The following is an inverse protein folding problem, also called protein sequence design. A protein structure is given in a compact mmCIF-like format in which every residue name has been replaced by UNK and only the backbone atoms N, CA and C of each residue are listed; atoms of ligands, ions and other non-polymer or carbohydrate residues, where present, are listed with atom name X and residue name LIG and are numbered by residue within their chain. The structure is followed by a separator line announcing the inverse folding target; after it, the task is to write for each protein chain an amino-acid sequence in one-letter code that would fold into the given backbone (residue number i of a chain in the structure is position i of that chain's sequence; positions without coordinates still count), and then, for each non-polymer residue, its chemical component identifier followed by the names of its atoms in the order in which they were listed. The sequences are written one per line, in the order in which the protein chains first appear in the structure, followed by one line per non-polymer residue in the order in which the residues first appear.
data_IF_649571731861
#
_entry.id   IF_649571731861
#
_cell.length_a   1.000
_cell.length_b   1.000
_cell.length_c   1.000
_cell.angle_alpha   90.00
_cell.angle_beta   90.00
_cell.angle_gamma   90.00
#
_symmetry.space_group_name_H-M   'P 1'
#
loop_
_entity.id
_entity.type
_entity.pdbx_description
1 polymer ?
#
# COMPACT_ATOMS: atom_id res chain seq x y z
N UNK A 1 20.33 -28.75 -33.63
CA UNK A 1 19.02 -28.72 -32.34
C UNK A 1 19.06 -26.91 -31.39
N UNK A 2 17.89 -26.95 -31.81
CA UNK A 2 17.84 -25.42 -31.17
C UNK A 2 17.88 -25.49 -29.46
N UNK A 3 19.04 -25.02 -28.86
CA UNK A 3 18.70 -24.95 -27.10
C UNK A 3 17.12 -23.99 -27.37
N UNK A 4 16.56 -24.38 -26.01
CA UNK A 4 15.59 -23.34 -25.26
C UNK A 4 16.19 -21.75 -25.25
N UNK A 5 15.36 -21.13 -25.99
CA UNK A 5 15.68 -19.39 -25.69
C UNK A 5 14.89 -19.45 -24.42
N UNK A 6 15.82 -18.98 -23.34
CA UNK A 6 15.65 -18.69 -22.25
C UNK A 6 15.24 -17.28 -22.25
N UNK A 7 13.72 -17.05 -22.51
CA UNK A 7 13.33 -15.23 -22.76
C UNK A 7 13.22 -14.51 -21.04
N UNK A 8 14.56 -13.57 -20.80
CA UNK A 8 13.86 -12.82 -19.40
C UNK A 8 12.50 -12.73 -19.32
N UNK A 9 12.20 -12.71 -18.09
CA UNK A 9 10.75 -12.03 -17.83
C UNK A 9 11.02 -10.84 -18.33
N UNK A 10 10.20 -10.64 -19.33
CA UNK A 10 9.48 -9.49 -20.34
C UNK A 10 9.32 -8.34 -19.09
N UNK A 11 10.20 -7.15 -18.59
CA UNK A 11 9.93 -6.32 -17.56
C UNK A 11 8.30 -5.81 -17.49
N UNK A 12 7.39 -6.55 -16.83
CA UNK A 12 6.13 -6.18 -17.18
C UNK A 12 5.57 -4.97 -17.51
N UNK A 13 4.91 -5.48 -18.82
CA UNK A 13 4.24 -3.97 -19.26
C UNK A 13 2.92 -4.04 -19.36
N UNK A 14 2.78 -4.94 -17.71
CA UNK A 14 1.13 -4.51 -17.54
C UNK A 14 0.85 -4.74 -16.02
N UNK A 15 -0.16 -4.08 -15.08
CA UNK A 15 -0.03 -4.07 -14.11
C UNK A 15 -1.73 -4.43 -13.71
N UNK A 16 -1.87 -5.17 -12.98
CA UNK A 16 -3.14 -5.99 -12.77
C UNK A 16 -3.74 -5.59 -11.08
N UNK A 17 -5.15 -5.30 -10.97
CA UNK A 17 -5.75 -4.91 -9.86
C UNK A 17 -5.21 -3.47 -8.94
N UNK A 18 -5.19 -2.88 -9.48
CA UNK A 18 -4.40 -1.27 -8.70
C UNK A 18 -5.55 -0.92 -8.07
N UNK A 19 -5.62 -0.85 -6.93
CA UNK A 19 -7.11 -0.01 -6.32
C UNK A 19 -6.70 1.70 -6.35
N UNK A 20 -7.95 1.78 -6.79
CA UNK A 20 -7.91 3.27 -7.19
C UNK A 20 -8.75 4.17 -5.82
N UNK A 21 -10.04 3.44 -5.07
CA UNK A 21 -11.11 3.73 -4.18
C UNK A 21 -11.46 2.42 -3.56
N UNK A 22 -11.49 2.51 -2.40
CA UNK A 22 -12.21 1.37 -1.52
C UNK A 22 -13.16 2.35 -0.20
N UNK A 23 -14.44 1.80 -0.90
CA UNK A 23 -15.73 1.99 0.44
C UNK A 23 -16.12 1.24 0.63
N UNK A 24 -17.23 1.29 1.82
CA UNK A 24 -17.87 0.40 1.91
C UNK A 24 -19.13 -0.30 1.05
N UNK A 25 -19.25 0.90 -0.05
CA UNK A 25 -20.68 0.69 -0.92
C UNK A 25 -20.07 0.62 -2.24
N UNK A 26 -18.77 0.98 -2.43
CA UNK A 26 -18.13 1.57 -4.04
C UNK A 26 -16.37 0.97 -3.98
N UNK A 27 -16.15 -0.06 -4.88
CA UNK A 27 -15.03 -0.08 -4.87
C UNK A 27 -14.44 0.06 -6.38
N UNK A 28 -13.22 0.41 -6.69
CA UNK A 28 -12.93 0.98 -7.71
C UNK A 28 -11.55 0.83 -8.00
N UNK A 29 -10.58 -0.18 -8.82
CA UNK A 29 -9.73 -0.26 -9.37
C UNK A 29 -9.43 -0.51 -11.05
N UNK A 30 -8.38 -0.52 -11.43
CA UNK A 30 -8.02 -0.79 -12.33
C UNK A 30 -6.60 -1.26 -13.18
N UNK A 31 -6.83 -2.24 -14.11
CA UNK A 31 -5.56 -3.04 -14.65
C UNK A 31 -5.38 -2.64 -15.98
N UNK A 32 -3.67 -2.78 -16.31
CA UNK A 32 -3.42 -1.46 -17.31
C UNK A 32 -2.90 -3.04 -18.08
N UNK A 33 -3.01 -3.63 -19.62
CA UNK A 33 -2.38 -4.02 -20.57
C UNK A 33 -1.63 -3.18 -21.56
N UNK A 34 -0.39 -3.88 -22.45
CA UNK A 34 -0.26 -3.49 -23.75
C UNK A 34 -0.92 -4.66 -24.50
N UNK A 35 -1.68 -4.29 -25.67
CA UNK A 35 -2.74 -4.75 -26.80
C UNK A 35 -1.78 -5.19 -27.67
N UNK A 36 -0.64 -4.32 -27.81
CA UNK A 36 0.03 -4.94 -29.27
C UNK A 36 0.19 -3.35 -29.88
N UNK A 37 -1.01 -3.09 -30.01
CA UNK A 37 -1.19 -1.68 -31.08
C UNK A 37 -1.77 -0.96 -30.02
N UNK A 38 -1.94 -0.83 -28.83
CA UNK A 38 -2.61 0.58 -28.08
C UNK A 38 -2.20 -0.14 -26.31
N UNK A 39 -2.41 1.08 -25.41
CA UNK A 39 -2.38 0.86 -24.21
C UNK A 39 -3.69 0.32 -23.89
N UNK A 40 -3.89 -0.16 -22.72
CA UNK A 40 -5.60 -0.45 -22.61
C UNK A 40 -5.59 -0.88 -21.34
N UNK A 41 -6.15 0.49 -20.27
CA UNK A 41 -6.68 0.62 -19.04
C UNK A 41 -8.17 0.09 -18.81
N UNK A 42 -8.18 -0.82 -18.44
CA UNK A 42 -9.81 -1.56 -17.83
C UNK A 42 -9.81 -1.09 -16.29
N UNK A 43 -11.06 -0.02 -16.25
CA UNK A 43 -11.35 0.53 -14.59
C UNK A 43 -12.42 -0.43 -14.37
N UNK A 44 -11.83 -1.15 -13.25
CA UNK A 44 -13.28 -1.99 -12.86
C UNK A 44 -13.99 -0.92 -11.47
N UNK A 45 -15.38 -1.04 -11.50
CA UNK A 45 -16.24 -0.11 -10.78
C UNK A 45 -17.30 -1.47 -9.77
N UNK A 46 -17.46 -1.58 -8.64
CA UNK A 46 -18.32 -2.40 -8.29
C UNK A 46 -19.20 -1.03 -7.00
N UNK A 47 -20.28 -1.08 -7.29
CA UNK A 47 -21.48 -0.28 -6.52
C UNK A 47 -21.94 -1.74 -5.74
N UNK A 48 -22.42 -1.30 -4.29
CA UNK A 48 -23.11 -1.56 -3.38
C UNK A 48 -23.57 -1.08 -2.47
N UNK A 49 -24.73 -0.69 -2.80
CA UNK A 49 -25.68 0.56 -1.50
C UNK A 49 -26.85 -0.12 -0.86
N UNK A 50 -26.57 -0.53 0.05
CA UNK A 50 -27.23 -1.54 0.89
C UNK A 50 -28.50 -0.94 1.19
N UNK A 51 -28.72 0.52 1.14
CA UNK A 51 -29.95 1.66 1.82
C UNK A 51 -30.49 1.84 0.11
N UNK A 52 -31.85 1.39 0.01
CA UNK A 52 -32.89 0.82 -0.52
C UNK A 52 -33.62 2.35 -1.06
N UNK A 53 -33.30 3.68 -0.13
CA UNK A 53 -33.41 5.17 -0.82
C UNK A 53 -32.25 5.64 -1.24
N UNK A 54 -30.92 4.89 -1.23
CA UNK A 54 -29.87 5.37 -1.75
C UNK A 54 -29.19 5.31 -3.09
N UNK A 55 -28.56 5.79 -4.04
CA UNK A 55 -27.98 5.22 -5.50
C UNK A 55 -26.46 6.50 -5.54
N UNK A 56 -25.87 5.34 -6.24
CA UNK A 56 -24.20 6.39 -6.50
C UNK A 56 -24.11 6.88 -7.81
N UNK A 57 -24.20 7.77 -8.28
CA UNK A 57 -23.41 8.23 -9.71
C UNK A 57 -21.85 8.39 -9.57
N UNK A 58 -21.61 7.81 -10.39
CA UNK A 58 -19.96 7.74 -11.11
C UNK A 58 -19.71 8.73 -12.32
N UNK A 59 -18.31 9.73 -11.67
CA UNK A 59 -18.07 10.35 -12.94
C UNK A 59 -16.59 10.20 -13.23
N UNK A 60 -16.10 10.31 -14.24
CA UNK A 60 -14.79 9.36 -14.37
C UNK A 60 -14.63 10.95 -15.51
N UNK A 61 -13.39 11.63 -15.60
CA UNK A 61 -12.77 13.10 -15.86
C UNK A 61 -11.38 12.33 -16.05
N UNK A 62 -11.30 12.47 -17.53
CA UNK A 62 -9.60 12.26 -18.04
C UNK A 62 -8.84 13.10 -18.60
N UNK A 63 -7.75 13.43 -17.92
CA UNK A 63 -6.88 14.37 -18.34
C UNK A 63 -5.71 13.92 -19.02
N UNK A 64 -5.48 13.92 -20.13
CA UNK A 64 -4.29 13.32 -21.13
C UNK A 64 -3.79 14.40 -22.13
N UNK A 65 -2.65 14.42 -22.91
CA UNK A 65 -2.47 15.37 -23.47
C UNK A 65 -2.33 14.52 -24.89
N UNK A 66 -2.34 13.21 -25.07
CA UNK A 66 -2.47 12.49 -26.05
C UNK A 66 -4.46 11.76 -26.50
N UNK A 67 -4.91 11.68 -27.38
CA UNK A 67 -6.24 11.28 -27.45
C UNK A 67 -6.50 9.74 -27.08
N UNK A 68 -7.43 10.15 -25.96
CA UNK A 68 -7.69 9.22 -24.98
C UNK A 68 -9.07 8.63 -25.94
N UNK A 69 -9.22 7.11 -26.37
CA UNK A 69 -10.87 6.45 -26.40
C UNK A 69 -11.47 6.16 -25.25
N UNK A 70 -12.50 6.16 -24.95
CA UNK A 70 -13.70 5.63 -24.21
C UNK A 70 -14.49 4.24 -24.25
N UNK A 71 -14.68 3.49 -24.06
CA UNK A 71 -15.71 2.52 -23.78
C UNK A 71 -16.04 1.99 -22.51
N UNK A 72 -17.29 1.99 -22.48
CA UNK A 72 -18.10 1.28 -21.29
C UNK A 72 -19.07 0.47 -22.00
N UNK A 73 -19.43 -0.56 -20.94
CA UNK A 73 -21.04 -0.96 -20.68
C UNK A 73 -22.21 -0.75 -20.69
N UNK A 74 -23.43 -0.92 -20.42
CA UNK A 74 -24.50 -0.01 -20.50
C UNK A 74 -24.85 0.91 -19.49
N UNK A 75 -25.17 1.80 -19.43
CA UNK A 75 -25.80 2.78 -17.89
C UNK A 75 -24.70 3.90 -17.85
N UNK A 76 -23.76 4.17 -19.11
CA UNK A 76 -22.74 5.29 -18.74
C UNK A 76 -22.85 6.12 -20.03
N UNK A 77 -22.84 7.42 -20.05
CA UNK A 77 -23.01 8.47 -20.84
C UNK A 77 -21.79 9.14 -21.15
N UNK A 78 -21.40 8.98 -22.82
CA UNK A 78 -20.25 9.89 -23.02
C UNK A 78 -20.03 11.06 -23.37
N UNK A 79 -19.71 12.02 -22.94
CA UNK A 79 -19.59 13.79 -22.80
C UNK A 79 -19.03 14.23 -23.64
N UNK A 80 -18.74 15.10 -24.37
CA UNK A 80 -18.26 15.86 -25.04
C UNK A 80 -16.63 16.11 -24.89
N UNK A 81 -16.01 16.36 -23.57
CA UNK A 81 -14.95 16.78 -22.69
C UNK A 81 -14.19 16.01 -21.86
N UNK A 82 -13.94 14.51 -22.62
CA UNK A 82 -12.87 13.31 -22.33
C UNK A 82 -13.65 13.03 -20.68
N UNK A 83 -15.14 13.27 -20.57
CA UNK A 83 -15.97 12.72 -19.14
C UNK A 83 -16.90 12.04 -19.33
N UNK A 84 -16.72 10.63 -18.91
CA UNK A 84 -18.06 9.96 -19.04
C UNK A 84 -18.68 9.79 -17.62
N UNK A 85 -20.03 9.58 -17.65
CA UNK A 85 -21.25 9.87 -16.23
C UNK A 85 -21.64 8.91 -16.40
N UNK A 86 -21.99 7.98 -15.13
CA UNK A 86 -22.83 6.51 -14.95
C UNK A 86 -24.41 7.21 -14.57
N UNK A 87 -25.14 6.28 -14.77
CA UNK A 87 -26.43 6.80 -13.71
C UNK A 87 -26.44 6.41 -12.47
N UNK A 88 -27.41 6.40 -11.79
CA UNK A 88 -27.41 6.22 -10.51
C UNK A 88 -27.95 4.88 -9.93
N UNK A 89 -26.73 4.52 -9.03
CA UNK A 89 -26.80 3.05 -9.42
C UNK A 89 -26.91 2.48 -7.73
N UNK A 90 -27.65 1.10 -7.62
CA UNK A 90 -27.51 1.29 -5.95
C UNK A 90 -26.70 -0.47 -5.90
N UNK A 91 -27.09 -1.54 -6.89
CA UNK A 91 -26.05 -2.23 -7.04
C UNK A 91 -25.68 -2.51 -8.60
N UNK A 92 -24.39 -2.32 -9.14
CA UNK A 92 -23.77 -2.59 -10.16
C UNK A 92 -22.32 -2.71 -10.12
N UNK A 93 -22.05 -3.50 -10.78
CA UNK A 93 -20.52 -3.45 -11.13
C UNK A 93 -20.22 -4.09 -12.96
N UNK A 94 -19.12 -3.23 -13.49
CA UNK A 94 -18.77 -3.42 -14.94
C UNK A 94 -17.57 -2.95 -15.12
N UNK A 95 -16.98 -2.11 -16.16
CA UNK A 95 -15.63 -1.99 -16.49
C UNK A 95 -15.96 -0.34 -17.61
N UNK A 96 -15.17 0.15 -17.59
CA UNK A 96 -14.32 1.46 -18.32
C UNK A 96 -13.29 1.39 -18.98
N UNK A 97 -12.82 0.99 -20.14
CA UNK A 97 -11.89 0.71 -20.94
C UNK A 97 -11.81 2.03 -21.32
N UNK A 98 -10.28 2.44 -21.12
CA UNK A 98 -9.22 3.89 -21.77
C UNK A 98 -8.22 2.98 -22.76
N UNK A 99 -8.57 3.55 -24.06
CA UNK A 99 -7.26 3.29 -24.82
C UNK A 99 -6.66 4.42 -25.42
N UNK A 100 -5.46 4.31 -25.26
CA UNK A 100 -4.53 5.19 -26.24
C UNK A 100 -3.06 4.68 -26.83
N UNK A 101 -2.64 5.49 -27.75
CA UNK A 101 -1.57 4.74 -28.50
C UNK A 101 -0.31 4.69 -27.19
N UNK A 102 0.90 4.44 -27.92
CA UNK A 102 1.77 3.87 -27.10
C UNK A 102 2.81 5.25 -27.10
N UNK A 103 2.55 6.29 -28.13
CA UNK A 103 3.38 7.82 -27.48
C UNK A 103 2.55 8.36 -26.46
N UNK A 104 1.86 7.91 -26.00
CA UNK A 104 0.96 8.50 -24.68
C UNK A 104 2.12 8.96 -23.03
N UNK A 105 2.24 9.70 -23.05
CA UNK A 105 3.23 10.39 -21.81
C UNK A 105 2.61 10.55 -20.38
N UNK A 106 0.95 10.88 -20.69
CA UNK A 106 0.34 11.20 -19.36
C UNK A 106 -1.26 10.69 -19.12
N UNK A 107 -1.66 10.13 -18.37
CA UNK A 107 -2.87 9.81 -18.26
C UNK A 107 -3.47 9.77 -16.54
N UNK A 108 -4.69 11.01 -16.60
CA UNK A 108 -4.77 11.38 -15.25
C UNK A 108 -6.20 11.09 -15.53
N UNK A 109 -6.78 10.11 -14.41
CA UNK A 109 -7.69 10.21 -13.96
C UNK A 109 -8.95 10.58 -13.03
N UNK A 110 -9.56 11.47 -12.93
CA UNK A 110 -10.62 12.08 -11.50
C UNK A 110 -11.74 11.22 -11.59
N UNK A 111 -11.81 10.84 -10.45
CA UNK A 111 -13.03 10.46 -9.84
C UNK A 111 -13.87 11.35 -9.05
N UNK A 112 -15.44 11.45 -9.44
CA UNK A 112 -16.09 12.08 -8.55
C UNK A 112 -17.28 10.96 -8.76
N UNK A 113 -18.43 11.16 -6.94
CA UNK A 113 -19.10 10.25 -6.86
C UNK A 113 -20.28 11.56 -6.28
N UNK A 114 -21.09 11.31 -6.77
CA UNK A 114 -22.78 11.82 -6.02
C UNK A 114 -23.17 10.93 -5.82
N UNK A 115 -24.23 11.07 -4.30
CA UNK A 115 -25.00 10.49 -3.86
C UNK A 115 -26.69 11.07 -3.89
N UNK A 116 -27.78 10.34 -5.04
CA UNK A 116 -29.21 10.27 -4.00
C UNK A 116 -30.04 9.64 -3.11
N UNK A 117 -30.35 10.09 -2.55
CA UNK A 117 -30.92 10.05 -1.45
C UNK A 117 -32.84 10.47 -1.77
N UNK A 118 -34.12 9.49 -1.71
CA UNK A 118 -35.11 9.47 -1.85
C UNK A 118 -35.76 9.83 -0.39
N UNK A 119 -35.69 11.70 0.65
CA UNK A 119 -36.57 11.65 1.65
C UNK A 119 -37.52 12.16 1.31
N UNK A 120 -38.59 11.09 2.27
CA UNK A 120 -40.29 11.85 2.15
C UNK A 120 -40.57 12.14 0.52
N UNK A 121 -40.28 11.55 -0.41
CA UNK A 121 -40.73 11.54 -1.77
C UNK A 121 -40.11 12.08 -2.61
N UNK A 122 -38.83 13.29 -1.87
CA UNK A 122 -38.38 14.16 -2.68
C UNK A 122 -37.32 13.68 -2.98
N UNK A 123 -36.51 13.94 -4.38
CA UNK A 123 -35.34 13.25 -4.05
C UNK A 123 -34.17 14.03 -4.12
N UNK A 124 -32.82 14.10 -3.48
CA UNK A 124 -31.83 15.05 -2.92
C UNK A 124 -30.82 14.40 -3.52
N UNK A 125 -29.94 15.64 -4.03
CA UNK A 125 -28.78 14.66 -5.02
C UNK A 125 -27.55 15.74 -4.06
N UNK A 126 -26.77 14.99 -3.58
CA UNK A 126 -25.28 15.47 -3.06
C UNK A 126 -24.13 15.08 -4.05
N UNK A 127 -23.43 16.33 -4.73
CA UNK A 127 -22.43 16.04 -5.08
C UNK A 127 -21.16 15.91 -5.00
N UNK A 128 -20.02 15.38 -5.46
CA UNK A 128 -19.07 15.03 -4.88
C UNK A 128 -18.87 14.72 -2.99
N UNK A 129 -19.61 13.43 -3.00
CA UNK A 129 -19.89 12.40 -1.32
C UNK A 129 -17.76 12.02 -1.22
N UNK A 130 -17.37 11.93 -2.05
CA UNK A 130 -15.58 11.92 -1.34
C UNK A 130 -15.11 12.71 -0.24
N UNK A 131 -14.47 12.30 0.26
CA UNK A 131 -13.77 12.97 1.39
C UNK A 131 -12.61 14.02 1.29
N UNK A 132 -13.03 15.89 1.51
CA UNK A 132 -12.46 16.37 1.01
C UNK A 132 -13.20 17.41 0.19
N UNK A 133 -14.40 17.58 -0.98
CA UNK A 133 -14.91 18.01 -1.74
C UNK A 133 -14.12 18.32 -3.01
N UNK A 134 -12.82 17.48 -3.34
CA UNK A 134 -12.16 17.73 -4.75
C UNK A 134 -12.28 16.46 -5.67
N UNK A 135 -12.54 16.28 -7.13
CA UNK A 135 -12.72 15.23 -8.02
C UNK A 135 -11.06 14.35 -7.10
N UNK A 136 -10.60 13.45 -7.00
CA UNK A 136 -9.63 12.34 -6.19
C UNK A 136 -8.99 12.46 -7.74
N UNK A 137 -7.67 12.94 -7.86
CA UNK A 137 -7.02 12.76 -9.22
C UNK A 137 -6.33 11.74 -9.25
N UNK A 138 -6.10 10.29 -10.28
CA UNK A 138 -5.24 9.30 -9.95
C UNK A 138 -4.52 9.08 -11.44
N UNK A 139 -2.72 9.00 -11.05
CA UNK A 139 -1.98 9.10 -12.28
C UNK A 139 -1.82 7.65 -12.83
N UNK A 140 -2.38 7.26 -13.84
CA UNK A 140 -2.78 5.80 -14.47
C UNK A 140 -1.31 5.12 -14.76
N UNK A 141 -0.67 4.38 -14.68
CA UNK A 141 0.65 3.40 -14.98
C UNK A 141 0.16 3.50 -16.65
N UNK A 142 1.87 3.91 -16.51
CA UNK A 142 2.03 4.06 -18.46
C UNK A 142 3.69 3.67 -18.56
N UNK A 143 3.77 2.48 -19.11
CA UNK A 143 4.83 1.57 -19.35
C UNK A 143 5.62 2.44 -19.98
N UNK A 144 7.42 2.79 -19.67
CA UNK A 144 8.19 3.14 -20.59
C UNK A 144 8.73 2.73 -22.02
N UNK A 145 8.50 3.32 -23.00
CA UNK A 145 8.69 3.24 -24.70
C UNK A 145 10.15 3.24 -24.45
N UNK A 146 10.89 1.35 -24.47
CA UNK A 146 12.09 1.76 -25.58
C UNK A 146 12.97 2.05 -26.34
N UNK A 147 11.54 2.07 -27.16
CA UNK A 147 11.85 1.99 -28.81
C UNK A 147 12.39 3.58 -29.30
N UNK A 148 12.31 4.64 -28.77
CA UNK A 148 12.56 6.01 -28.89
C UNK A 148 14.44 5.73 -29.03
N UNK A 149 14.84 4.94 -27.87
CA UNK A 149 16.41 4.80 -28.06
C UNK A 149 17.16 3.90 -29.22
N UNK A 150 16.07 2.97 -29.68
CA UNK A 150 16.77 2.21 -30.80
C UNK A 150 16.84 2.67 -32.03
N UNK A 151 16.42 3.60 -31.92
CA UNK A 151 16.17 4.03 -34.09
C UNK A 151 17.54 5.05 -33.88
N UNK A 152 17.68 5.83 -32.54
CA UNK A 152 18.96 6.36 -32.39
C UNK A 152 20.10 5.68 -32.25
N UNK A 153 20.32 4.54 -32.16
CA UNK A 153 21.42 3.43 -32.00
C UNK A 153 21.72 2.76 -33.34
N UNK A 154 20.29 2.55 -34.23
CA UNK A 154 20.30 1.81 -35.87
C UNK A 154 20.93 1.99 -36.64
N UNK A 155 21.41 3.75 -36.46
CA UNK A 155 22.30 4.50 -37.41
C UNK A 155 23.91 4.56 -36.92
N UNK A 156 24.15 3.45 -36.11
CA UNK A 156 25.75 3.72 -36.25
C UNK A 156 26.63 2.61 -35.83
N UNK A 157 25.33 1.49 -36.31
CA UNK A 157 25.94 -0.18 -36.17
C UNK A 157 26.50 -0.84 -37.66
N UNK A 158 26.73 -0.24 -38.15
CA UNK A 158 27.06 -0.81 -39.49
C UNK A 158 28.66 -0.90 -39.63
N UNK A 159 29.49 -1.30 -38.94
CA UNK A 159 30.37 -1.92 -39.37
C UNK A 159 30.71 -3.13 -38.64
N UNK A 160 31.46 -4.67 -39.14
CA UNK A 160 32.56 -5.15 -38.51
C UNK A 160 32.21 -6.01 -37.30
N UNK A 161 31.98 -7.05 -38.22
CA UNK A 161 31.89 -8.73 -37.62
C UNK A 161 33.46 -9.16 -36.97
N UNK A 162 33.50 -9.90 -35.98
CA UNK A 162 33.36 -11.64 -35.71
C UNK A 162 34.08 -11.67 -34.47
N UNK A 163 34.09 -12.78 -34.24
CA UNK A 163 34.91 -14.04 -33.84
C UNK A 163 35.53 -13.65 -32.05
N UNK A 164 35.45 -14.48 -30.96
CA UNK A 164 35.13 -16.07 -30.83
C UNK A 164 35.88 -15.96 -29.10
N UNK A 165 34.85 -16.78 -28.39
CA UNK A 165 34.87 -17.95 -27.70
C UNK A 165 35.98 -17.81 -26.28
N UNK A 166 35.63 -17.97 -25.06
CA UNK A 166 35.14 -19.42 -24.48
C UNK A 166 34.54 -19.29 -23.50
N UNK A 167 33.59 -19.65 -22.36
CA UNK A 167 33.02 -19.59 -21.44
C UNK A 167 33.65 -21.53 -20.66
N UNK A 168 34.03 -21.28 -19.14
CA UNK A 168 33.87 -22.38 -18.61
C UNK A 168 32.94 -21.67 -17.45
N UNK A 169 31.76 -22.95 -16.84
CA UNK A 169 31.01 -22.43 -16.02
C UNK A 169 31.42 -23.69 -15.07
N UNK A 170 30.96 -23.30 -13.39
CA UNK A 170 31.11 -23.71 -12.56
C UNK A 170 30.19 -23.97 -11.22
N UNK A 171 29.05 -24.58 -11.75
CA UNK A 171 28.04 -24.90 -10.38
C UNK A 171 28.46 -25.06 -9.51
N UNK A 172 27.72 -24.18 -7.91
CA UNK A 172 27.66 -24.36 -6.76
C UNK A 172 25.98 -24.26 -6.41
N UNK A 173 25.65 -25.48 -6.71
CA UNK A 173 24.15 -25.31 -5.64
C UNK A 173 24.09 -25.62 -4.34
N UNK A 174 23.19 -24.85 -3.38
CA UNK A 174 22.90 -25.80 -2.20
C UNK A 174 21.45 -24.46 -1.59
N UNK A 175 20.94 -26.02 -1.22
CA UNK A 175 19.06 -25.43 -0.75
C UNK A 175 19.05 -24.84 0.16
N UNK A 176 18.08 -24.27 0.26
CA UNK A 176 16.74 -23.93 1.67
C UNK A 176 15.52 -24.54 1.74
N UNK A 177 15.10 -25.34 2.39
CA UNK A 177 13.90 -25.55 2.74
C UNK A 177 13.20 -24.48 3.96
N UNK A 178 12.39 -23.83 3.31
CA UNK A 178 11.59 -23.24 4.21
C UNK A 178 10.29 -23.79 4.07
N UNK A 179 9.67 -24.74 4.77
CA UNK A 179 8.33 -24.27 5.06
C UNK A 179 7.38 -23.19 5.18
N UNK A 180 5.87 -23.78 3.69
CA UNK A 180 4.99 -22.71 3.63
C UNK A 180 3.95 -22.97 4.98
N UNK A 181 3.74 -21.58 5.84
CA UNK A 181 2.97 -21.18 6.81
C UNK A 181 2.75 -20.15 6.48
N UNK A 182 1.57 -20.08 5.46
CA UNK A 182 0.88 -18.97 5.10
C UNK A 182 -0.19 -18.19 6.84
N UNK A 183 0.57 -17.52 6.88
CA UNK A 183 -0.29 -16.61 8.36
C UNK A 183 -1.25 -15.81 7.63
N UNK A 184 -2.60 -16.11 7.11
CA UNK A 184 -3.86 -15.29 7.29
C UNK A 184 -4.43 -14.43 8.43
N UNK A 185 -3.81 -13.30 7.96
CA UNK A 185 -4.38 -12.23 9.38
C UNK A 185 -5.87 -11.80 8.75
N UNK A 186 -7.22 -11.82 9.98
CA UNK A 186 -8.60 -11.59 9.80
C UNK A 186 -8.34 -10.16 10.18
N UNK A 187 -8.26 -8.97 8.84
CA UNK A 187 -8.30 -7.34 9.23
C UNK A 187 -9.51 -6.95 9.61
N UNK A 188 -10.02 -7.38 10.63
CA UNK A 188 -11.76 -6.55 11.52
C UNK A 188 -11.16 -5.43 12.32
N UNK A 189 -10.31 -4.63 12.04
CA UNK A 189 -10.05 -3.34 12.77
C UNK A 189 -10.92 -2.19 11.92
N UNK A 190 -12.09 -2.11 11.09
CA UNK A 190 -12.96 -1.74 10.42
C UNK A 190 -13.66 -0.45 11.15
N UNK A 191 -12.84 0.19 11.67
CA UNK A 191 -13.22 1.61 12.48
C UNK A 191 -12.15 2.85 12.30
N UNK A 192 -12.23 3.37 10.77
CA UNK A 192 -11.58 4.70 10.70
C UNK A 192 -12.53 5.17 12.47
N UNK A 193 -11.66 5.65 13.22
CA UNK A 193 -11.67 6.79 13.99
C UNK A 193 -11.24 8.03 12.95
N UNK A 194 -12.12 9.00 13.74
CA UNK A 194 -11.66 10.10 12.80
C UNK A 194 -10.67 10.99 13.45
N UNK A 195 -9.49 10.24 13.28
CA UNK A 195 -8.40 11.18 13.38
C UNK A 195 -8.55 12.16 12.39
N UNK A 196 -8.10 13.19 12.75
CA UNK A 196 -7.51 14.65 11.94
C UNK A 196 -6.44 13.93 11.39
N UNK A 197 -6.07 13.28 10.49
CA UNK A 197 -4.96 12.98 9.69
C UNK A 197 -4.36 14.30 9.01
N UNK A 198 -4.08 15.31 9.97
CA UNK A 198 -2.93 16.38 9.04
C UNK A 198 -2.09 15.34 8.16
N UNK A 199 -2.69 15.31 6.71
CA UNK A 199 -1.86 15.15 5.93
C UNK A 199 -0.31 15.24 6.21
N UNK A 200 0.10 14.09 6.57
CA UNK A 200 1.79 14.41 6.78
C UNK A 200 2.35 14.42 5.14
N UNK A 201 2.05 15.75 5.07
CA UNK A 201 2.64 16.15 3.24
C UNK A 201 4.09 16.40 3.37
N UNK A 202 4.89 15.52 3.17
CA UNK A 202 6.32 15.75 3.10
C UNK A 202 6.44 16.30 1.95
N UNK A 203 7.81 17.36 1.88
CA UNK A 203 8.48 18.01 1.22
C UNK A 203 8.79 16.92 -0.19
N UNK A 204 8.84 17.36 -1.32
CA UNK A 204 9.46 16.55 -2.19
C UNK A 204 10.82 17.12 -2.61
N UNK A 205 12.11 16.49 -2.09
CA UNK A 205 13.51 16.11 -2.40
C UNK A 205 13.59 16.05 -3.99
N UNK A 206 13.51 17.19 -4.63
CA UNK A 206 13.79 17.03 -6.04
C UNK A 206 15.20 16.73 -6.44
N UNK A 207 15.87 15.60 -6.80
CA UNK A 207 17.16 15.65 -7.68
C UNK A 207 17.18 16.64 -8.65
N UNK A 208 18.71 17.28 -8.63
CA UNK A 208 18.94 18.17 -9.91
C UNK A 208 19.88 17.70 -10.80
N UNK A 209 19.47 18.61 -12.27
CA UNK A 209 20.63 17.75 -12.82
C UNK A 209 20.83 19.20 -13.48
N UNK A 210 22.46 18.52 -14.07
CA UNK A 210 23.23 19.58 -15.08
C UNK A 210 23.46 19.02 -16.37
N UNK A 211 23.34 19.77 -17.28
CA UNK A 211 23.14 19.67 -18.54
C UNK A 211 24.28 20.40 -19.18
N UNK A 212 25.03 19.61 -19.93
CA UNK A 212 26.54 20.47 -20.76
C UNK A 212 27.40 19.72 -21.80
N UNK A 213 28.01 20.18 -22.25
CA UNK A 213 28.59 19.34 -23.57
C UNK A 213 28.57 17.89 -23.23
N UNK A 214 28.82 17.17 -22.45
CA UNK A 214 29.40 15.83 -21.74
C UNK A 214 28.36 15.21 -21.33
N UNK A 215 26.97 15.98 -21.70
CA UNK A 215 25.56 15.32 -21.31
C UNK A 215 24.85 15.40 -20.33
N UNK A 216 23.50 14.95 -19.20
CA UNK A 216 22.30 14.94 -18.68
C UNK A 216 22.93 14.53 -17.43
N UNK A 217 23.38 14.83 -15.91
CA UNK A 217 23.97 14.57 -15.29
C UNK A 217 23.40 14.84 -13.88
N UNK A 218 23.52 13.88 -12.79
CA UNK A 218 23.10 14.56 -11.24
C UNK A 218 23.72 15.95 -11.05
N UNK A 219 23.49 17.24 -10.64
CA UNK A 219 24.63 18.29 -10.19
C UNK A 219 24.84 17.56 -8.66
N UNK A 220 24.35 16.88 -8.29
CA UNK A 220 24.87 16.52 -6.75
C UNK A 220 25.42 14.75 -6.92
N UNK A 221 25.88 14.46 -6.87
CA UNK A 221 27.00 13.41 -7.64
C UNK A 221 28.11 12.84 -7.27
N UNK A 222 27.74 11.41 -6.93
CA UNK A 222 28.76 10.18 -6.78
C UNK A 222 29.09 8.76 -7.55
N UNK A 223 30.38 9.04 -7.93
CA UNK A 223 30.32 7.71 -8.46
C UNK A 223 31.30 6.26 -8.22
N UNK A 224 30.90 4.93 -8.55
CA UNK A 224 31.50 4.13 -8.07
C UNK A 224 33.01 3.84 -8.04
N UNK A 225 33.31 3.04 -7.04
CA UNK A 225 35.03 3.09 -6.91
C UNK A 225 35.41 2.57 -8.39
N UNK A 226 36.11 3.12 -8.53
CA UNK A 226 37.13 2.13 -10.22
C UNK A 226 36.42 2.35 -11.11
N UNK A 227 35.13 3.51 -10.85
CA UNK A 227 34.30 3.36 -12.44
C UNK A 227 34.23 4.51 -12.82
N UNK A 228 34.60 4.82 -13.87
CA UNK A 228 34.60 6.18 -14.79
C UNK A 228 33.07 6.62 -15.59
N UNK A 229 32.46 5.41 -15.90
CA UNK A 229 30.89 5.11 -16.90
C UNK A 229 29.76 5.67 -16.42
N UNK A 230 29.52 5.44 -14.79
CA UNK A 230 28.19 5.68 -14.01
C UNK A 230 28.29 6.97 -13.04
N UNK A 231 27.32 7.77 -13.14
CA UNK A 231 27.66 8.68 -12.23
C UNK A 231 25.53 8.96 -11.70
N UNK A 232 25.73 8.72 -10.27
CA UNK A 232 24.82 8.38 -9.40
C UNK A 232 24.45 9.58 -8.55
N UNK A 233 23.00 9.95 -8.58
CA UNK A 233 23.16 10.87 -7.42
C UNK A 233 23.37 10.94 -6.08
N UNK A 234 23.78 11.91 -5.11
CA UNK A 234 23.73 11.40 -3.55
C UNK A 234 22.44 11.50 -3.06
N UNK A 235 22.82 11.28 -1.68
CA UNK A 235 21.68 11.19 -0.79
C UNK A 235 21.25 12.30 -0.52
N UNK A 236 20.35 12.79 0.10
CA UNK A 236 20.09 13.35 0.76
C UNK A 236 19.87 13.65 2.69
N UNK A 237 20.75 13.94 3.04
CA UNK A 237 20.41 13.70 4.76
C UNK A 237 19.51 14.69 5.54
N UNK A 238 18.46 14.13 6.12
CA UNK A 238 16.95 14.46 6.70
C UNK A 238 17.59 15.42 7.82
N UNK A 239 18.21 15.28 8.51
CA UNK A 239 19.08 15.84 9.70
C UNK A 239 19.72 17.52 9.19
N UNK A 240 20.59 17.07 8.43
CA UNK A 240 21.67 18.45 8.09
C UNK A 240 20.62 19.57 7.40
N UNK A 241 19.69 18.73 6.38
CA UNK A 241 18.93 19.50 5.45
C UNK A 241 19.72 19.81 4.04
N UNK A 242 20.44 18.66 3.73
CA UNK A 242 21.32 19.17 2.49
C UNK A 242 21.84 17.85 2.19
N UNK A 243 22.11 17.87 0.71
CA UNK A 243 23.43 16.30 0.18
C UNK A 243 24.07 15.83 1.19
N UNK A 244 24.38 14.55 0.97
CA UNK A 244 25.12 13.98 2.05
C UNK A 244 26.13 14.04 1.91
N UNK A 245 27.11 14.78 0.61
CA UNK A 245 28.23 15.01 0.61
C UNK A 245 29.01 13.62 0.09
N UNK A 246 28.74 12.46 -0.11
CA UNK A 246 29.36 11.52 -0.53
C UNK A 246 29.41 11.24 -1.80
N UNK A 247 30.71 11.14 -2.31
CA UNK A 247 31.15 11.24 -3.74
C UNK A 247 31.73 10.29 -4.54
N UNK A 248 31.62 9.26 -3.63
CA UNK A 248 32.25 7.91 -3.96
C UNK A 248 32.24 6.55 -2.70
N UNK A 249 31.68 5.49 -3.32
CA UNK A 249 31.43 4.42 -2.58
C UNK A 249 31.19 2.98 -3.89
N UNK A 250 31.68 1.80 -3.17
CA UNK A 250 32.01 0.62 -4.25
C UNK A 250 30.79 0.62 -4.69
N UNK A 251 29.41 1.10 -4.61
CA UNK A 251 28.07 0.50 -5.33
C UNK A 251 27.88 -0.64 -5.04
N UNK A 252 28.16 -1.53 -3.57
CA UNK A 252 27.78 -2.85 -2.79
C UNK A 252 26.57 -3.09 -2.84
N UNK A 253 24.81 -3.29 -3.68
CA UNK A 253 23.70 -3.98 -3.05
C UNK A 253 23.40 -4.31 -1.85
N UNK A 254 24.02 -4.91 -1.10
CA UNK A 254 24.47 -5.01 0.40
C UNK A 254 24.38 -3.68 0.94
N UNK A 255 24.90 -2.54 0.94
CA UNK A 255 25.18 -1.76 1.60
C UNK A 255 23.48 -0.94 1.74
N UNK A 256 23.20 -0.17 3.20
CA UNK A 256 21.80 0.34 3.77
C UNK A 256 21.85 1.83 4.04
N UNK A 257 23.18 2.06 3.27
CA UNK A 257 23.39 3.42 4.11
C UNK A 257 23.63 4.46 3.88
N UNK A 258 24.47 4.27 2.41
CA UNK A 258 24.87 5.48 1.41
C UNK A 258 23.80 5.77 0.61
N UNK A 259 23.69 7.28 0.11
CA UNK A 259 23.08 8.05 -1.29
C UNK A 259 21.66 7.40 -0.92
N UNK A 260 20.75 7.50 -0.01
CA UNK A 260 19.55 7.63 0.44
C UNK A 260 19.09 9.05 0.15
N UNK A 261 17.90 9.28 -0.34
CA UNK A 261 17.68 10.48 0.43
C UNK A 261 16.44 10.20 1.32
N UNK A 262 16.77 11.10 2.52
CA UNK A 262 15.93 10.57 3.18
C UNK A 262 14.86 11.91 3.71
N UNK A 263 13.30 11.15 4.32
CA UNK A 263 12.50 12.13 4.08
C UNK A 263 12.10 12.04 6.14
N UNK A 264 12.16 13.30 6.47
CA UNK A 264 12.19 13.52 7.81
C UNK A 264 10.39 13.72 8.07
N UNK A 265 10.29 12.86 9.31
CA UNK A 265 9.07 12.84 10.05
C UNK A 265 8.82 13.78 11.07
N UNK A 266 7.68 14.46 11.38
CA UNK A 266 7.45 15.20 12.49
C UNK A 266 8.08 14.94 13.90
N UNK A 267 8.54 13.34 14.21
CA UNK A 267 8.80 13.16 15.39
C UNK A 267 9.70 11.93 15.16
N UNK A 268 9.91 11.72 13.82
CA UNK A 268 10.98 10.81 13.20
C UNK A 268 12.09 11.05 13.01
N UNK A 269 13.88 11.34 12.88
CA UNK A 269 14.73 11.68 12.29
C UNK A 269 14.36 11.38 10.69
N UNK A 270 13.70 10.41 10.25
CA UNK A 270 13.86 9.92 8.83
C UNK A 270 12.11 8.85 8.74
N UNK A 271 11.36 9.34 8.96
CA UNK A 271 10.08 8.21 8.28
C UNK A 271 10.38 7.13 7.38
N UNK A 272 10.94 7.24 6.04
CA UNK A 272 11.50 6.61 4.97
C UNK A 272 13.05 7.37 4.40
N UNK A 273 13.47 5.96 3.63
CA UNK A 273 14.29 6.64 3.04
C UNK A 273 14.11 6.13 1.47
N UNK A 274 14.79 6.55 0.27
CA UNK A 274 15.16 6.09 -0.97
C UNK A 274 16.41 6.32 -1.60
N UNK A 275 16.38 5.28 -2.58
CA UNK A 275 17.99 5.32 -3.06
C UNK A 275 17.37 4.82 -4.59
N UNK A 276 17.96 5.24 -5.65
CA UNK A 276 18.38 5.09 -6.61
C UNK A 276 19.77 4.97 -7.38
N UNK A 277 20.23 4.08 -8.20
CA UNK A 277 21.80 3.87 -8.15
C UNK A 277 21.98 2.90 -9.30
N UNK A 278 22.90 3.11 -10.06
CA UNK A 278 23.58 2.39 -11.14
C UNK A 278 24.95 1.83 -11.07
N UNK A 279 25.46 0.74 -11.33
CA UNK A 279 26.89 0.25 -11.63
C UNK A 279 27.12 -0.71 -12.38
N UNK A 280 27.99 -0.56 -13.96
CA UNK A 280 28.80 -1.15 -14.85
C UNK A 280 29.29 -2.43 -14.65
N UNK A 281 28.69 -3.10 -14.64
CA UNK A 281 28.60 -4.73 -14.01
C UNK A 281 30.33 -4.95 -15.28
N UNK A 282 30.75 -6.25 -15.01
CA UNK A 282 32.53 -6.69 -15.91
C UNK A 282 32.04 -6.46 -17.71
N UNK A 283 30.76 -6.35 -17.98
CA UNK A 283 30.93 -6.17 -19.15
C UNK A 283 30.71 -4.68 -19.83
N UNK A 284 31.68 -4.04 -20.70
CA UNK A 284 31.63 -3.23 -20.39
C UNK A 284 30.09 -2.34 -21.53
N UNK A 285 29.22 -1.32 -21.02
CA UNK A 285 28.13 -0.82 -21.40
C UNK A 285 26.81 -1.70 -20.47
N UNK A 286 27.11 -2.84 -19.98
CA UNK A 286 26.13 -3.55 -19.13
C UNK A 286 25.78 -2.85 -17.88
N UNK A 287 24.84 -2.40 -17.26
CA UNK A 287 24.77 -1.62 -16.21
C UNK A 287 23.74 -2.39 -14.86
N UNK A 288 24.15 -2.82 -13.97
CA UNK A 288 22.91 -3.07 -12.96
C UNK A 288 22.48 -1.72 -12.38
N UNK A 289 21.10 -2.14 -12.36
CA UNK A 289 19.99 -0.45 -11.65
C UNK A 289 19.83 -1.09 -10.38
N UNK A 290 20.08 -0.62 -9.05
CA UNK A 290 19.00 -0.92 -7.90
C UNK A 290 18.13 0.11 -7.49
N UNK A 291 16.95 -0.29 -6.73
CA UNK A 291 15.83 0.96 -6.38
C UNK A 291 15.86 -0.26 -4.75
N UNK A 292 16.20 1.28 -3.58
CA UNK A 292 15.75 0.43 -2.36
C UNK A 292 15.32 1.55 -1.89
N UNK A 293 13.99 1.01 -0.66
CA UNK A 293 12.39 1.33 -0.14
C UNK A 293 13.34 1.01 1.03
N UNK A 294 13.53 2.19 2.12
CA UNK A 294 13.84 1.94 3.95
C UNK A 294 12.06 2.71 4.53
N UNK A 295 11.22 1.90 4.68
CA UNK A 295 10.82 2.66 5.98
C UNK A 295 11.36 2.49 7.04
N UNK A 296 10.41 3.43 7.93
CA UNK A 296 10.47 3.50 9.86
C UNK A 296 9.25 3.43 10.31
N UNK A 297 8.73 3.24 11.82
CA UNK A 297 7.97 2.81 12.18
C UNK A 297 7.35 4.41 12.51
N UNK A 298 6.29 4.56 12.28
CA UNK A 298 5.55 5.76 12.06
C UNK A 298 5.53 6.50 13.64
N UNK A 299 5.82 7.36 13.97
CA UNK A 299 6.09 8.31 15.28
C UNK A 299 5.23 9.82 15.80
N UNK A 300 3.91 9.73 16.30
CA UNK A 300 3.70 8.78 17.41
C UNK A 300 2.61 8.70 16.25
N UNK A 301 1.98 7.50 16.85
CA UNK A 301 0.61 7.00 16.32
C UNK A 301 0.02 7.36 17.40
N UNK A 302 -1.22 7.97 17.32
CA UNK A 302 -1.89 7.91 19.06
C UNK A 302 -2.70 6.21 19.19
N UNK A 303 -2.40 6.15 20.22
CA UNK A 303 -2.49 4.93 21.15
C UNK A 303 -3.79 4.37 20.45
N UNK A 304 -3.72 2.86 20.32
CA UNK A 304 -5.21 2.11 19.89
C UNK A 304 -5.85 1.76 20.97
N UNK A 305 -6.75 2.14 21.47
CA UNK A 305 -7.82 1.75 22.82
C UNK A 305 -8.77 0.47 22.27
N UNK A 306 -8.44 -0.75 23.27
CA UNK A 306 -8.97 -1.95 22.82
C UNK A 306 -9.80 -2.68 23.82
N UNK A 307 -11.11 -2.67 24.08
CA UNK A 307 -11.59 -3.58 25.12
C UNK A 307 -12.22 -4.88 24.69
N UNK A 308 -11.29 -5.53 25.21
CA UNK A 308 -11.83 -7.19 25.12
C UNK A 308 -13.14 -7.47 26.01
N UNK A 309 -14.35 -7.60 24.71
CA UNK A 309 -15.77 -8.07 25.93
C UNK A 309 -15.81 -9.78 25.78
N UNK A 310 -15.69 -10.48 26.87
CA UNK A 310 -15.58 -11.99 26.72
C UNK A 310 -16.80 -12.12 27.30
N UNK A 311 -17.77 -13.54 26.78
CA UNK A 311 -19.11 -14.02 27.01
C UNK A 311 -18.20 -15.37 27.92
N UNK A 312 -18.94 -15.39 29.14
CA UNK A 312 -17.97 -16.48 30.12
C UNK A 312 -18.98 -17.34 31.07
N UNK A 313 -20.03 -17.22 30.12
CA UNK A 313 -21.05 -18.04 30.18
C UNK A 313 -20.91 -19.85 29.96
N UNK A 314 -21.81 -20.58 31.18
CA UNK A 314 -21.30 -21.92 30.40
C UNK A 314 -21.71 -22.39 29.30
N UNK A 315 -22.63 -21.83 28.68
CA UNK A 315 -22.59 -22.53 26.78
C UNK A 315 -21.20 -21.84 26.36
N UNK A 316 -20.20 -21.38 27.16
CA UNK A 316 -18.95 -21.67 26.41
C UNK A 316 -17.66 -22.28 26.79
N UNK A 317 -18.07 -23.19 28.01
CA UNK A 317 -17.36 -23.93 28.86
C UNK A 317 -16.67 -24.93 27.53
N UNK A 318 -15.69 -25.45 28.21
CA UNK A 318 -15.10 -26.65 27.03
C UNK A 318 -13.96 -26.04 26.28
N UNK A 319 -14.53 -26.25 25.00
CA UNK A 319 -13.93 -26.28 23.61
C UNK A 319 -13.78 -24.27 23.31
N UNK A 320 -14.72 -23.96 23.10
CA UNK A 320 -14.78 -22.30 22.89
C UNK A 320 -14.43 -21.95 24.17
N UNK A 321 -14.40 -22.05 25.80
CA UNK A 321 -13.25 -21.49 26.31
C UNK A 321 -11.58 -21.90 26.21
N UNK A 322 -11.36 -23.02 25.39
CA UNK A 322 -10.19 -22.99 25.45
C UNK A 322 -9.20 -21.97 23.99
N UNK A 323 -10.24 -22.11 23.25
CA UNK A 323 -10.22 -21.16 21.97
C UNK A 323 -10.00 -20.10 22.43
N UNK A 324 -10.94 -19.53 23.18
CA UNK A 324 -10.67 -18.06 23.64
C UNK A 324 -9.55 -17.71 24.34
N UNK A 325 -9.38 -18.39 25.63
CA UNK A 325 -8.01 -18.04 26.54
C UNK A 325 -6.69 -18.76 25.12
N UNK A 326 -6.28 -19.30 24.39
CA UNK A 326 -5.74 -19.06 23.36
C UNK A 326 -5.01 -18.40 22.51
N UNK A 327 -7.01 -17.64 21.90
CA UNK A 327 -6.64 -16.52 20.98
C UNK A 327 -6.35 -15.58 21.31
N UNK A 328 -6.94 -15.24 23.01
CA UNK A 328 -6.53 -13.59 23.41
C UNK A 328 -5.13 -13.88 24.50
N UNK A 329 -4.46 -15.12 24.37
CA UNK A 329 -2.98 -14.81 24.82
C UNK A 329 -2.77 -14.75 23.41
N UNK A 330 -2.53 -15.73 22.41
CA UNK A 330 -2.06 -15.21 21.07
C UNK A 330 -1.72 -13.70 20.59
N UNK A 331 -2.67 -13.14 20.26
CA UNK A 331 -3.39 -11.50 20.50
C UNK A 331 -2.17 -11.24 21.16
N UNK A 332 -2.51 -10.88 22.19
CA UNK A 332 -1.74 -10.06 23.40
C UNK A 332 -0.47 -10.08 23.28
N UNK A 333 0.68 -11.78 23.05
CA UNK A 333 1.86 -12.02 22.43
C UNK A 333 2.19 -11.42 21.03
N UNK A 334 1.24 -11.25 20.47
CA UNK A 334 1.91 -11.06 18.96
C UNK A 334 2.19 -9.68 19.04
N UNK A 335 1.52 -8.74 19.79
CA UNK A 335 1.83 -7.13 20.20
C UNK A 335 2.65 -6.81 20.93
N UNK A 336 2.68 -7.27 21.89
CA UNK A 336 3.86 -7.24 23.74
C UNK A 336 5.03 -7.54 22.96
N UNK A 337 5.52 -8.44 21.87
CA UNK A 337 6.44 -8.96 21.31
C UNK A 337 7.33 -7.69 20.25
N UNK A 338 6.64 -6.18 20.10
CA UNK A 338 6.53 -5.74 18.84
C UNK A 338 6.95 -3.88 19.73
N UNK A 339 7.65 -3.40 18.42
CA UNK A 339 7.85 -1.86 18.53
C UNK A 339 6.50 -1.56 18.67
N UNK A 340 5.49 -1.42 18.44
CA UNK A 340 4.05 -1.12 18.79
C UNK A 340 3.29 -1.58 20.18
N UNK A 341 4.00 -1.90 21.33
CA UNK A 341 3.71 -2.76 22.44
C UNK A 341 2.95 -1.42 22.78
N UNK A 342 3.61 -0.61 23.44
CA UNK A 342 3.60 1.09 23.72
C UNK A 342 2.18 2.08 23.09
N UNK A 343 1.97 1.46 21.93
CA UNK A 343 0.74 2.33 21.19
C UNK A 343 -0.56 1.65 21.21
N UNK A 344 -0.57 0.43 21.95
CA UNK A 344 -1.53 -0.14 22.05
C UNK A 344 -2.39 -0.44 23.39
N UNK A 345 -3.27 -0.02 24.06
CA UNK A 345 -3.69 -0.12 25.44
C UNK A 345 -4.96 -1.18 25.54
N UNK A 346 -5.18 -2.36 26.04
CA UNK A 346 -5.91 -3.12 26.06
C UNK A 346 -6.47 -3.52 27.72
N UNK A 347 -7.79 -3.19 27.23
CA UNK A 347 -8.94 -3.79 28.92
C UNK A 347 -9.31 -5.33 28.50
N UNK A 348 -10.35 -5.66 29.69
CA UNK A 348 -11.07 -7.10 29.37
C UNK A 348 -12.17 -6.60 30.20
N UNK A 349 -13.38 -7.19 29.59
CA UNK A 349 -14.74 -7.35 30.37
C UNK A 349 -14.97 -8.76 30.24
N UNK A 350 -15.13 -9.38 31.16
CA UNK A 350 -15.43 -10.86 31.24
C UNK A 350 -16.94 -11.08 31.71
N UNK A 351 -17.85 -11.50 31.28
CA UNK A 351 -19.39 -11.51 31.63
C UNK A 351 -20.12 -12.99 31.90
N UNK A 352 -21.15 -12.86 32.87
CA UNK A 352 -21.77 -14.50 33.17
C UNK A 352 -22.95 -13.60 33.78
N UNK A 353 -23.36 -14.10 34.77
CA UNK A 353 -25.00 -13.86 35.46
C UNK A 353 -24.08 -13.63 37.34
N UNK A 354 -24.82 -12.58 37.78
CA UNK A 354 -24.30 -12.14 39.19
C UNK A 354 -24.38 -13.71 39.96
N UNK A 355 -23.35 -13.79 41.01
CA UNK A 355 -22.83 -14.61 41.53
C UNK A 355 -22.33 -16.28 41.02
N UNK A 356 -21.75 -15.79 39.43
CA UNK A 356 -21.01 -16.70 38.98
C UNK A 356 -19.63 -16.84 39.02
N UNK A 357 -19.39 -15.93 38.23
CA UNK A 357 -17.69 -15.18 37.85
C UNK A 357 -17.56 -14.15 39.00
N UNK A 358 -18.15 -13.30 39.34
CA UNK A 358 -18.52 -12.14 40.60
C UNK A 358 -19.82 -12.31 40.91
N UNK A 359 -20.17 -11.05 42.19
CA UNK A 359 -21.63 -11.23 42.61
C UNK A 359 -21.44 -9.86 41.93
N UNK A 360 -21.55 -9.36 40.96
CA UNK A 360 -21.86 -7.98 39.86
C UNK A 360 -21.86 -8.95 38.59
N UNK A 361 -21.60 -10.41 38.30
CA UNK A 361 -21.69 -10.83 37.12
C UNK A 361 -20.71 -10.49 35.99
N UNK A 362 -19.97 -9.76 36.04
CA UNK A 362 -18.48 -9.73 35.11
C UNK A 362 -17.17 -9.47 36.50
N UNK A 363 -16.21 -9.34 35.72
CA UNK A 363 -15.12 -9.06 35.77
C UNK A 363 -14.32 -8.42 34.86
N UNK A 364 -13.30 -7.11 35.36
CA UNK A 364 -12.86 -5.88 35.11
C UNK A 364 -11.05 -6.40 34.83
N UNK A 365 -10.34 -6.03 33.47
CA UNK A 365 -8.71 -6.04 34.15
C UNK A 365 -9.13 -4.56 33.28
N UNK A 366 -8.33 -3.56 34.00
CA UNK A 366 -8.35 -1.98 33.35
C UNK A 366 -7.43 -1.71 32.06
N UNK A 367 -7.70 -0.69 31.24
CA UNK A 367 -7.12 -0.78 30.04
C UNK A 367 -5.77 -0.23 30.41
N UNK A 368 -4.71 -0.88 30.48
CA UNK A 368 -3.18 -0.62 30.12
C UNK A 368 -2.65 -0.61 28.50
N UNK A 369 -1.15 0.08 28.48
CA UNK A 369 -0.44 -0.44 27.59
C UNK A 369 -0.06 -1.66 27.32
N UNK A 370 0.13 -2.31 26.11
CA UNK A 370 0.63 -3.52 26.21
C UNK A 370 2.42 -3.90 26.46
N UNK A 371 3.03 -2.83 26.56
CA UNK A 371 3.83 -2.51 26.61
C UNK A 371 4.73 -2.36 28.58
N UNK A 372 3.30 -2.49 29.13
CA UNK A 372 3.15 -2.17 30.95
C UNK A 372 3.43 -3.65 31.12
N UNK A 373 5.03 -4.00 32.17
CA UNK A 373 5.18 -5.20 33.18
C UNK A 373 4.16 -5.63 33.32
N UNK A 374 3.94 -7.10 33.31
CA UNK A 374 3.09 -7.89 33.62
C UNK A 374 1.41 -7.84 33.38
N UNK A 375 0.85 -6.77 32.66
CA UNK A 375 -0.51 -6.67 32.41
C UNK A 375 -0.94 -7.54 30.93
N UNK A 376 0.35 -8.15 30.38
CA UNK A 376 -0.52 -9.02 29.61
C UNK A 376 -0.49 -10.74 30.15
N UNK A 377 0.13 -10.65 31.44
CA UNK A 377 -0.56 -11.93 32.53
C UNK A 377 -1.36 -11.32 33.31
N UNK A 378 -1.75 -10.29 33.93
CA UNK A 378 -3.44 -9.98 34.26
C UNK A 378 -4.57 -10.82 33.36
N UNK A 379 -4.24 -9.88 32.49
CA UNK A 379 -5.20 -10.38 31.19
C UNK A 379 -5.68 -11.98 31.19
N UNK A 380 -4.47 -12.69 30.86
CA UNK A 380 -4.24 -13.83 30.77
C UNK A 380 -4.88 -14.50 32.00
N UNK A 381 -4.21 -14.01 33.17
CA UNK A 381 -4.84 -14.90 34.44
C UNK A 381 -6.52 -14.50 34.50
N UNK A 382 -7.03 -13.18 34.31
CA UNK A 382 -8.59 -12.74 34.55
C UNK A 382 -9.74 -13.72 33.84
N UNK A 383 -8.72 -14.12 32.52
CA UNK A 383 -9.23 -15.67 31.49
C UNK A 383 -9.47 -17.31 32.55
N UNK A 384 -8.49 -16.78 33.03
CA UNK A 384 -7.92 -18.85 33.43
C UNK A 384 -9.31 -18.95 34.55
N UNK A 385 -10.17 -18.58 35.22
CA UNK A 385 -11.35 -18.68 35.72
C UNK A 385 -12.15 -19.89 34.82
N UNK A 386 -12.67 -20.70 35.15
CA UNK A 386 -13.87 -21.58 34.79
C UNK A 386 -15.13 -20.81 34.15
N UNK A 387 -15.41 -20.70 32.73
CA UNK A 387 -16.92 -20.21 32.30
C UNK A 387 -17.93 -20.83 32.28
N UNK A 388 -19.16 -20.02 33.31
CA UNK A 388 -20.01 -20.76 34.00
C UNK A 388 -21.03 -19.64 33.95
N UNK A 389 -22.03 -20.24 34.49
CA UNK A 389 -23.16 -19.03 34.83
C UNK A 389 -23.84 -18.52 32.98
N UNK A 390 -25.01 -18.01 33.18
CA UNK A 390 -25.76 -17.43 32.37
C UNK A 390 -25.06 -16.07 31.54
N UNK A 391 -25.87 -15.74 30.52
CA UNK A 391 -25.01 -15.10 29.34
C UNK A 391 -26.28 -13.48 29.97
N UNK A 392 -25.38 -12.99 30.33
CA UNK A 392 -26.55 -11.57 30.98
C UNK A 392 -25.09 -10.27 30.29
N UNK A 393 -25.17 -9.46 29.40
CA UNK A 393 -24.33 -8.51 28.91
C UNK A 393 -25.19 -7.27 29.78
N UNK A 394 -25.17 -6.50 30.54
CA UNK A 394 -25.58 -5.34 30.68
C UNK A 394 -24.35 -4.25 30.41
N UNK A 395 -25.35 -2.85 30.28
CA UNK A 395 -24.53 -1.69 29.89
C UNK A 395 -23.70 -1.27 30.72
N UNK A 396 -24.29 -1.93 32.07
CA UNK A 396 -23.22 -1.35 33.48
C UNK A 396 -22.00 -1.78 33.68
N UNK A 397 -22.06 -3.10 33.29
CA UNK A 397 -20.79 -4.00 33.01
C UNK A 397 -19.72 -3.68 31.73
N UNK A 398 -19.99 -2.52 31.33
CA UNK A 398 -19.02 -1.58 30.13
C UNK A 398 -18.65 -0.62 31.04
N UNK A 399 -19.31 0.09 32.06
CA UNK A 399 -18.97 1.25 31.92
C UNK A 399 -18.08 1.89 33.12
N UNK A 400 -17.49 0.48 33.93
CA UNK A 400 -16.60 0.49 34.75
C UNK A 400 -14.98 0.96 34.26
N UNK A 401 -14.69 0.55 32.74
CA UNK A 401 -13.72 0.84 31.73
C UNK A 401 -13.54 2.16 31.56
N UNK A 402 -14.15 3.20 32.42
CA UNK A 402 -13.43 4.43 31.89
C UNK A 402 -11.81 4.87 31.92
N UNK A 403 -11.57 5.40 30.80
CA UNK A 403 -10.18 5.66 30.67
C UNK A 403 -10.18 7.13 31.40
#
# INVERSE_FOLDING_TARGET
MQGPKVLADNPQTYKENVELLELENLNISYSMRDSGQQYEWEIYYKVNEKQNDKALKLKFSIDSEQKVSVSSENNWEIQESNSIISNFMQDDEGLVILRADHSIEKLNLAIQVDSKIIENGQELINENILEGNVDQIYSLYIPKNQEAEVKKAASLAETTEESSSNKEDKEISKQNNESNLSFSYPSNFGIKSLFDEKTQNYENISPKYTEDETGIYPSQSWMPENNTKVINHQGWNAFSSNWDGIDSWDGNPANLTNSYIEHAGTNNPVDFALRKYARETETPGLYDVFLNVRGNVQNPIKPVDIVLVVDMSGSMEGAREGAIKQGVKSFLSSIENTAYAQYVNVGLVGYSSPGYISNSGYITVPMESLATDGHVSAMNKALERQFVGGTLLSWESVKELRC
#
